data_IF_642336593151
#
_entry.id   IF_642336593151
#
_cell.length_a   1.000
_cell.length_b   1.000
_cell.length_c   1.000
_cell.angle_alpha   90.00
_cell.angle_beta   90.00
_cell.angle_gamma   90.00
#
_symmetry.space_group_name_H-M   'P 1'
#
loop_
_entity.id
_entity.type
_entity.pdbx_description
1 polymer ?
#
# COMPACT_ATOMS: atom_id res chain seq x y z
N UNK A 1 24.46 1.61 5.06
CA UNK A 1 23.06 0.93 4.32
C UNK A 1 22.83 2.32 3.09
N UNK A 2 22.73 1.88 1.98
CA UNK A 2 22.40 2.36 0.36
C UNK A 2 20.98 2.38 0.34
N UNK A 3 20.48 4.06 0.98
CA UNK A 3 18.83 3.94 0.84
C UNK A 3 18.38 3.60 -0.86
N UNK A 4 17.79 2.90 -1.14
CA UNK A 4 17.68 2.74 -2.46
C UNK A 4 15.98 2.40 -2.55
N UNK A 5 15.05 3.92 -2.69
CA UNK A 5 13.49 3.73 -2.73
C UNK A 5 12.78 4.08 -4.59
N UNK A 6 12.24 3.27 -4.70
CA UNK A 6 11.71 3.94 -6.58
C UNK A 6 10.03 3.25 -6.26
N UNK A 7 9.54 4.29 -6.83
CA UNK A 7 7.97 3.99 -7.00
C UNK A 7 7.30 4.24 -8.81
N UNK A 8 7.12 3.38 -9.12
CA UNK A 8 6.42 3.24 -10.51
C UNK A 8 4.77 3.22 -10.73
N UNK A 9 3.98 4.26 -11.56
CA UNK A 9 3.08 4.20 -11.15
C UNK A 9 2.35 2.43 -12.38
N UNK A 10 1.36 2.12 -11.60
CA UNK A 10 1.15 0.82 -12.35
C UNK A 10 -0.35 1.16 -12.75
N UNK A 11 -0.89 0.19 -14.06
CA UNK A 11 -2.20 0.03 -14.89
C UNK A 11 -3.00 -1.06 -13.93
N UNK A 12 -4.10 -0.90 -14.55
CA UNK A 12 -5.32 -1.69 -14.13
C UNK A 12 -4.73 -3.30 -14.86
N UNK A 13 -4.01 -3.50 -15.96
CA UNK A 13 -3.56 -4.41 -16.18
C UNK A 13 -2.58 -5.15 -15.66
N UNK A 14 -1.65 -4.17 -14.74
CA UNK A 14 -0.79 -4.88 -14.23
C UNK A 14 -0.80 -5.41 -12.80
N UNK A 15 -2.31 -5.00 -12.58
CA UNK A 15 -2.55 -5.24 -11.28
C UNK A 15 -3.41 -6.39 -11.20
N UNK A 16 -3.63 -7.19 -12.47
CA UNK A 16 -4.79 -8.45 -12.70
C UNK A 16 -3.40 -9.11 -12.80
N UNK A 17 -2.57 -8.98 -13.95
CA UNK A 17 -1.47 -9.83 -13.62
C UNK A 17 -0.52 -10.10 -12.31
N UNK A 18 -0.35 -9.42 -11.23
CA UNK A 18 0.07 -9.06 -10.44
C UNK A 18 -0.87 -10.01 -9.18
N UNK A 19 -2.27 -9.22 -8.81
CA UNK A 19 -3.02 -10.04 -7.81
C UNK A 19 -4.09 -10.05 -8.66
N UNK A 20 -5.09 -11.70 -8.47
CA UNK A 20 -6.47 -11.52 -8.68
C UNK A 20 -7.22 -10.91 -7.67
N UNK A 21 -6.92 -10.35 -6.46
CA UNK A 21 -7.67 -10.06 -5.33
C UNK A 21 -7.76 -8.25 -5.44
N UNK A 22 -6.67 -8.00 -5.68
CA UNK A 22 -6.72 -6.59 -5.77
C UNK A 22 -7.43 -6.09 -7.41
N UNK A 23 -7.44 -6.89 -8.01
CA UNK A 23 -7.92 -6.38 -9.42
C UNK A 23 -9.59 -6.25 -9.08
N UNK A 24 -9.95 -7.67 -8.45
CA UNK A 24 -11.33 -7.78 -7.49
C UNK A 24 -11.91 -6.68 -6.92
N UNK A 25 -11.17 -6.26 -5.79
CA UNK A 25 -11.05 -5.12 -5.12
C UNK A 25 -11.49 -3.98 -6.12
N UNK A 26 -10.59 -3.50 -7.37
CA UNK A 26 -10.76 -2.07 -8.37
C UNK A 26 -12.15 -2.33 -8.90
N UNK A 27 -11.92 -3.68 -9.41
CA UNK A 27 -13.57 -3.66 -10.27
C UNK A 27 -15.02 -3.28 -9.00
N UNK A 28 -15.20 -4.11 -7.66
CA UNK A 28 -16.37 -3.55 -6.92
C UNK A 28 -16.15 -1.87 -6.40
N UNK A 29 -14.42 -1.33 -6.47
CA UNK A 29 -14.27 0.06 -6.38
C UNK A 29 -15.29 0.76 -7.94
N UNK A 30 -15.26 0.43 -8.89
CA UNK A 30 -15.82 1.01 -10.28
C UNK A 30 -17.17 0.65 -10.01
N UNK A 31 -17.86 -0.53 -9.83
CA UNK A 31 -19.04 -0.79 -9.95
C UNK A 31 -19.98 0.37 -8.69
N UNK A 32 -19.18 0.48 -7.54
CA UNK A 32 -19.30 0.76 -6.54
C UNK A 32 -19.46 2.57 -6.57
N UNK A 33 -18.71 2.82 -7.39
CA UNK A 33 -18.41 4.48 -7.64
C UNK A 33 -17.80 4.64 -5.72
N UNK A 34 -17.14 4.10 -5.92
CA UNK A 34 -16.49 4.28 -4.00
C UNK A 34 -17.10 4.08 -2.98
N UNK A 35 -18.14 3.53 -3.11
CA UNK A 35 -19.19 3.70 -2.03
C UNK A 35 -18.81 2.07 -1.53
N UNK A 36 -18.48 2.55 -0.39
CA UNK A 36 -18.40 1.27 0.48
C UNK A 36 -19.10 0.38 1.35
N UNK A 37 -19.52 -1.24 0.71
CA UNK A 37 -20.15 -2.19 0.79
C UNK A 37 -19.86 -3.37 1.67
N UNK A 38 -20.36 -4.13 2.06
CA UNK A 38 -19.55 -5.43 2.42
C UNK A 38 -18.83 -6.21 1.75
N UNK A 39 -19.03 -6.39 0.26
CA UNK A 39 -18.48 -6.80 -0.46
C UNK A 39 -16.87 -6.38 -0.55
N UNK A 40 -16.40 -5.38 -0.29
CA UNK A 40 -15.26 -4.56 0.16
C UNK A 40 -14.04 -5.51 1.31
N UNK A 41 -15.61 -6.05 2.11
CA UNK A 41 -14.77 -6.98 3.37
C UNK A 41 -14.30 -8.62 2.90
N UNK A 42 -14.67 -9.17 2.02
CA UNK A 42 -14.29 -10.09 1.61
C UNK A 42 -13.04 -10.31 0.93
N UNK A 43 -12.69 -9.05 0.80
CA UNK A 43 -11.53 -8.90 -0.21
C UNK A 43 -10.30 -8.08 0.52
N UNK A 44 -10.82 -6.96 1.30
CA UNK A 44 -9.62 -5.97 1.90
C UNK A 44 -9.53 -6.38 3.37
N UNK A 45 -8.30 -6.69 3.03
CA UNK A 45 -7.18 -7.19 4.32
C UNK A 45 -7.08 -6.09 5.35
N UNK A 46 -7.12 -4.89 4.49
CA UNK A 46 -6.43 -3.89 5.46
C UNK A 46 -7.28 -2.58 5.12
N UNK A 47 -7.86 -2.11 6.18
CA UNK A 47 -9.04 -0.70 6.00
C UNK A 47 -8.22 0.50 6.43
N UNK A 48 -8.04 1.61 6.20
CA UNK A 48 -7.14 2.82 6.50
C UNK A 48 -8.08 3.77 6.70
N UNK A 49 -8.40 4.38 8.13
CA UNK A 49 -9.66 5.12 8.34
C UNK A 49 -8.37 6.31 8.19
N UNK A 50 -8.27 7.76 7.17
CA UNK A 50 -7.86 9.08 7.21
C UNK A 50 -8.89 9.46 8.21
N UNK A 51 -8.72 9.45 9.48
CA UNK A 51 -9.39 10.43 10.24
C UNK A 51 -8.03 11.84 10.49
N UNK A 52 -9.02 13.06 10.25
CA UNK A 52 -8.18 14.38 10.84
C UNK A 52 -7.75 14.20 11.64
N UNK A 53 -6.21 14.56 12.35
CA UNK A 53 -5.39 15.35 11.31
C UNK A 53 -4.49 14.34 10.88
N UNK A 54 -4.73 13.46 9.80
CA UNK A 54 -3.87 12.88 9.31
C UNK A 54 -2.59 13.89 8.94
N UNK A 55 -1.47 13.94 9.51
CA UNK A 55 -0.58 14.55 8.58
C UNK A 55 0.26 14.34 7.24
N UNK A 56 0.43 15.24 6.47
CA UNK A 56 1.16 14.65 4.94
C UNK A 56 2.63 14.28 5.21
N UNK A 57 2.64 14.31 6.16
CA UNK A 57 4.51 14.01 6.46
C UNK A 57 5.20 12.33 6.95
N UNK A 58 4.45 11.69 7.45
CA UNK A 58 4.41 10.22 8.21
C UNK A 58 3.26 9.12 7.07
N UNK A 59 4.06 8.19 6.78
CA UNK A 59 3.51 6.63 6.03
C UNK A 59 2.41 5.87 7.16
N UNK A 60 0.75 5.93 6.88
CA UNK A 60 0.14 4.92 7.99
C UNK A 60 1.08 3.57 8.77
N UNK A 61 0.17 3.86 9.79
CA UNK A 61 0.58 2.42 10.59
C UNK A 61 0.36 0.90 9.87
N UNK A 62 -0.36 1.09 8.97
CA UNK A 62 -0.27 -0.33 8.58
C UNK A 62 0.28 -0.96 7.71
N UNK A 63 1.55 -0.32 7.19
CA UNK A 63 2.49 -1.05 7.06
C UNK A 63 3.77 -1.65 8.08
N UNK A 64 3.22 -0.86 9.52
CA UNK A 64 3.93 -0.97 9.88
C UNK A 64 3.12 -2.01 11.04
N UNK A 65 2.38 -2.60 11.78
CA UNK A 65 1.76 -3.22 12.44
C UNK A 65 1.27 -4.35 11.79
N UNK A 66 1.06 -5.46 12.80
CA UNK A 66 0.70 -6.57 12.50
C UNK A 66 1.36 -7.46 11.61
N UNK A 67 0.72 -9.11 11.50
CA UNK A 67 1.62 -10.11 11.27
C UNK A 67 1.61 -9.94 9.78
N UNK A 68 0.96 -9.23 9.01
CA UNK A 68 0.55 -9.56 7.42
C UNK A 68 1.84 -7.96 6.98
N UNK A 69 2.71 -7.09 7.65
CA UNK A 69 3.11 -6.08 7.87
C UNK A 69 4.30 -6.30 6.95
N UNK A 70 4.83 -5.23 6.12
CA UNK A 70 6.47 -5.27 5.55
C UNK A 70 7.67 -4.99 6.52
N UNK A 71 7.21 -3.94 7.83
CA UNK A 71 7.96 -3.86 8.82
C UNK A 71 8.24 -5.76 9.05
N UNK A 72 7.65 -6.46 9.50
CA UNK A 72 7.52 -7.91 10.10
C UNK A 72 8.60 -8.96 9.11
N UNK A 73 8.28 -8.48 7.78
CA UNK A 73 8.67 -9.22 6.85
C UNK A 73 10.26 -8.54 6.48
N UNK A 74 10.41 -7.64 6.48
CA UNK A 74 12.05 -7.13 6.78
C UNK A 74 12.41 -6.84 7.74
N UNK A 75 12.59 -7.03 9.33
CA UNK A 75 12.89 -6.77 10.28
C UNK A 75 12.61 -7.88 11.36
N UNK A 76 11.53 -8.38 10.72
CA UNK A 76 11.12 -9.65 11.80
C UNK A 76 10.12 -9.79 12.75
N UNK A 77 9.20 -11.07 13.24
CA UNK A 77 8.10 -10.61 13.94
C UNK A 77 7.95 -9.46 15.27
N UNK A 78 9.25 -9.66 15.99
CA UNK A 78 9.31 -8.51 17.06
C UNK A 78 8.90 -6.86 16.61
N UNK A 79 8.77 -7.12 15.47
CA UNK A 79 8.55 -5.39 14.88
C UNK A 79 7.28 -5.18 14.30
N UNK A 80 6.43 -6.26 14.46
CA UNK A 80 5.22 -6.17 13.87
C UNK A 80 4.13 -5.58 15.39
N UNK A 81 4.97 -5.54 16.49
CA UNK A 81 3.76 -4.93 17.66
C UNK A 81 4.61 -4.03 18.12
N UNK A 82 5.69 -3.34 17.29
CA UNK A 82 6.66 -2.03 17.97
C UNK A 82 6.66 -1.02 16.34
N UNK A 83 5.42 -0.51 16.54
CA UNK A 83 4.71 0.52 15.75
C UNK A 83 5.99 1.49 15.33
N UNK A 84 6.13 2.02 16.80
CA UNK A 84 6.91 3.26 17.12
C UNK A 84 8.69 2.91 16.65
N UNK A 85 8.80 1.74 16.89
CA UNK A 85 10.42 1.12 16.92
C UNK A 85 10.30 0.72 15.35
N UNK A 86 9.21 0.08 14.46
CA UNK A 86 9.37 0.21 12.52
C UNK A 86 9.39 1.71 12.21
N UNK A 87 8.84 2.63 12.32
CA UNK A 87 8.84 3.97 11.89
C UNK A 87 10.26 4.33 12.36
N UNK A 88 10.40 4.33 13.15
CA UNK A 88 12.06 5.14 13.26
C UNK A 88 13.28 3.75 12.45
N UNK A 89 12.76 2.87 12.67
CA UNK A 89 14.23 1.92 11.82
C UNK A 89 13.91 2.62 10.08
N UNK A 90 12.58 2.64 9.77
CA UNK A 90 12.28 2.71 8.07
C UNK A 90 12.48 4.43 7.90
N UNK A 91 13.63 4.87 6.73
CA UNK A 91 13.74 6.07 6.70
C UNK A 91 12.83 6.99 6.17
N UNK A 92 13.20 7.99 6.38
CA UNK A 92 12.25 9.17 5.88
C UNK A 92 11.79 9.24 4.73
N UNK A 93 12.71 9.13 3.46
CA UNK A 93 11.97 9.57 1.91
C UNK A 93 11.31 8.11 1.75
N UNK A 94 11.18 6.88 2.28
CA UNK A 94 10.49 6.14 2.81
C UNK A 94 9.35 6.35 2.74
N UNK A 95 8.88 6.95 3.98
CA UNK A 95 7.98 7.00 3.99
C UNK A 95 6.93 8.09 3.68
N UNK A 96 7.63 9.07 3.35
CA UNK A 96 6.86 10.37 2.53
C UNK A 96 6.84 9.77 1.71
N UNK A 97 7.38 9.20 0.63
CA UNK A 97 7.09 8.27 -0.84
C UNK A 97 5.61 7.50 -0.84
N UNK A 98 5.62 6.65 0.25
CA UNK A 98 4.48 6.00 1.04
C UNK A 98 3.53 7.05 1.08
N UNK A 99 3.87 7.99 1.85
CA UNK A 99 2.20 8.98 2.63
C UNK A 99 1.75 9.23 1.10
N UNK A 100 2.59 9.85 0.64
CA UNK A 100 2.26 10.94 -0.94
C UNK A 100 1.17 10.04 -1.61
N UNK A 101 1.08 8.94 -1.36
CA UNK A 101 -0.10 8.37 -2.46
C UNK A 101 -1.64 8.03 -1.65
N UNK A 102 -1.25 7.76 -0.36
CA UNK A 102 -2.47 7.92 0.08
C UNK A 102 -3.40 8.92 0.40
N UNK A 103 -2.61 10.22 0.75
CA UNK A 103 -2.92 11.67 0.18
C UNK A 103 -3.47 11.73 -1.33
N UNK A 104 -2.75 11.69 -2.21
CA UNK A 104 -3.05 11.65 -3.23
C UNK A 104 -4.50 11.20 -3.62
N UNK A 105 -4.55 9.48 -3.17
CA UNK A 105 -6.10 9.33 -3.49
C UNK A 105 -7.17 9.83 -2.56
N UNK A 106 -6.55 10.23 -1.63
CA UNK A 106 -7.56 11.24 -0.68
C UNK A 106 -8.28 12.01 -1.38
N UNK A 107 -7.03 13.02 -1.53
CA UNK A 107 -7.61 14.67 -2.30
C UNK A 107 -7.69 14.13 -3.50
N UNK A 108 -7.59 13.37 -4.60
CA UNK A 108 -8.17 13.12 -6.30
C UNK A 108 -9.45 12.47 -6.24
N UNK A 109 -10.17 12.00 -5.16
CA UNK A 109 -10.77 10.78 -5.12
C UNK A 109 -10.98 9.93 -6.15
N UNK A 110 -9.76 9.52 -6.22
CA UNK A 110 -9.14 8.53 -7.78
C UNK A 110 -8.29 6.87 -7.27
N UNK A 111 -8.46 5.73 -7.80
CA UNK A 111 -7.84 4.89 -6.97
C UNK A 111 -6.33 5.41 -7.73
N UNK A 112 -5.58 4.63 -6.48
CA UNK A 112 -3.78 4.95 -6.73
C UNK A 112 -3.29 3.06 -6.70
N UNK A 113 -2.35 3.20 -7.52
CA UNK A 113 -1.92 1.94 -7.71
C UNK A 113 -0.34 1.93 -7.69
N UNK A 114 0.37 1.74 -7.00
CA UNK A 114 1.93 1.95 -7.01
C UNK A 114 2.54 0.23 -6.72
N UNK A 115 3.83 -0.01 -7.69
CA UNK A 115 4.95 -0.91 -7.64
C UNK A 115 5.59 0.29 -6.41
N UNK A 116 6.30 -0.79 -5.36
CA UNK A 116 7.27 -0.04 -4.95
C UNK A 116 8.38 -0.94 -4.68
N UNK A 117 9.80 -0.17 -4.74
CA UNK A 117 10.92 -1.05 -4.31
C UNK A 117 11.54 -0.50 -3.45
N UNK A 118 12.24 -0.93 -2.21
CA UNK A 118 12.87 -0.47 -0.98
C UNK A 118 13.61 -1.43 -0.85
N UNK A 119 14.90 -0.64 -0.21
CA UNK A 119 16.47 -1.58 0.41
C UNK A 119 16.37 -1.06 1.93
N UNK A 120 15.35 -1.94 3.21
CA UNK A 120 15.43 -1.39 3.75
C UNK A 120 16.40 -1.76 4.95
N UNK A 121 17.37 -2.71 4.69
CA UNK A 121 18.49 -3.47 5.35
C UNK A 121 19.38 -3.79 4.25
N UNK A 122 20.42 -3.94 4.97
CA UNK A 122 21.61 -4.23 4.20
C UNK A 122 22.19 -5.46 2.64
N UNK A 123 21.14 -6.20 2.72
CA UNK A 123 21.05 -7.22 2.02
C UNK A 123 19.43 -7.86 1.19
N UNK A 124 18.59 -7.05 1.00
CA UNK A 124 17.30 -7.31 0.55
C UNK A 124 16.53 -6.15 -0.16
N UNK A 125 16.47 -6.16 -1.18
CA UNK A 125 15.87 -5.06 -2.04
C UNK A 125 14.28 -6.14 -1.95
N UNK A 126 13.46 -5.55 -1.72
CA UNK A 126 11.85 -5.66 -1.45
C UNK A 126 10.79 -4.93 -2.84
N UNK A 127 10.17 -5.82 -3.44
CA UNK A 127 9.36 -4.84 -3.96
C UNK A 127 7.65 -5.55 -3.29
N UNK A 128 6.71 -4.80 -3.33
CA UNK A 128 5.48 -4.67 -3.49
C UNK A 128 4.70 -3.62 -4.11
N UNK A 129 3.41 -4.23 -4.46
CA UNK A 129 2.35 -3.63 -5.01
C UNK A 129 1.53 -2.88 -4.21
N UNK A 130 0.62 -1.39 -4.35
CA UNK A 130 -0.27 -1.27 -3.28
C UNK A 130 -1.02 -0.86 -4.33
N UNK A 131 -2.45 -1.30 -3.89
CA UNK A 131 -3.88 -0.78 -4.41
C UNK A 131 -4.27 0.80 -3.58
N UNK A 132 -4.73 1.31 -3.55
CA UNK A 132 -5.24 2.35 -2.70
C UNK A 132 -6.80 2.78 -2.92
N UNK A 133 -7.78 2.32 -2.65
CA UNK A 133 -9.02 3.28 -3.11
C UNK A 133 -9.94 3.84 -2.14
N UNK A 134 -10.07 5.56 -2.68
CA UNK A 134 -10.86 6.36 -1.84
C UNK A 134 -12.71 5.64 -1.63
N UNK A 135 -13.17 5.52 -0.43
CA UNK A 135 -14.01 5.00 -0.40
C UNK A 135 -15.26 6.07 0.53
N UNK A 136 -16.13 5.67 0.28
CA UNK A 136 -17.30 6.46 0.95
C UNK A 136 -18.31 5.78 2.00
N UNK A 137 -18.59 5.59 2.99
CA UNK A 137 -19.50 5.20 4.03
C UNK A 137 -21.07 5.86 3.76
N UNK A 138 -21.80 5.02 3.63
CA UNK A 138 -23.08 5.98 3.97
C UNK A 138 -23.62 7.41 4.96
N UNK A 139 -22.59 7.25 5.86
CA UNK A 139 -22.49 8.85 6.73
C UNK A 139 -21.64 9.84 6.00
N UNK A 140 -20.89 9.17 4.58
CA UNK A 140 -20.51 10.63 4.04
C UNK A 140 -19.13 10.44 4.80
N UNK A 141 -18.62 9.74 5.56
CA UNK A 141 -17.07 9.37 6.11
C UNK A 141 -16.34 9.10 4.75
N UNK A 142 -15.43 9.45 4.48
CA UNK A 142 -14.27 9.25 3.24
C UNK A 142 -13.79 8.39 4.37
N UNK A 143 -13.10 7.42 3.27
CA UNK A 143 -11.91 6.57 3.77
C UNK A 143 -10.85 5.43 2.81
N UNK A 144 -9.91 5.08 3.11
CA UNK A 144 -8.95 4.45 2.29
C UNK A 144 -9.11 2.69 2.93
N UNK A 145 -9.38 2.34 1.36
CA UNK A 145 -9.68 0.76 1.30
C UNK A 145 -7.89 0.10 1.03
N UNK A 146 -6.98 -0.41 1.52
CA UNK A 146 -5.75 -0.52 0.98
C UNK A 146 -5.18 -1.97 1.42
N UNK A 147 -4.75 -2.61 -0.61
CA UNK A 147 -4.79 -3.50 -0.64
C UNK A 147 -3.21 -3.70 -0.55
N UNK A 148 -2.05 -4.58 -0.08
CA UNK A 148 -0.83 -4.87 -0.51
C UNK A 148 -0.22 -6.26 -0.81
N UNK A 149 0.38 -6.60 -1.45
CA UNK A 149 0.97 -7.64 -1.76
C UNK A 149 2.48 -7.85 -2.10
N UNK A 150 3.38 -8.39 -1.52
CA UNK A 150 5.32 -8.56 -1.90
C UNK A 150 4.81 -9.10 -3.03
N UNK A 151 6.04 -8.80 -3.96
CA UNK A 151 6.19 -9.47 -4.97
C UNK A 151 7.44 -10.30 -4.77
N UNK A 152 7.52 -12.09 -5.43
CA UNK A 152 8.58 -12.73 -5.44
C UNK A 152 9.99 -11.98 -6.23
N UNK A 153 11.35 -11.87 -5.24
CA UNK A 153 12.53 -12.01 -5.76
C UNK A 153 12.81 -11.62 -6.99
N UNK A 154 12.01 -12.37 -7.96
CA UNK A 154 12.18 -12.56 -9.25
C UNK A 154 11.07 -11.71 -10.28
N UNK A 155 10.06 -11.30 -9.70
CA UNK A 155 8.52 -10.70 -10.50
C UNK A 155 8.75 -9.73 -11.11
N UNK A 156 9.68 -8.76 -10.73
CA UNK A 156 9.96 -7.69 -11.08
C UNK A 156 10.93 -7.83 -12.30
N UNK A 157 11.79 -8.16 -13.05
CA UNK A 157 12.54 -8.53 -13.90
C UNK A 157 11.99 -8.85 -14.95
N UNK A 158 10.42 -9.66 -15.23
CA UNK A 158 9.48 -10.10 -15.88
C UNK A 158 9.08 -8.55 -16.24
N UNK A 159 8.57 -7.51 -15.58
CA UNK A 159 7.66 -6.53 -15.80
C UNK A 159 8.26 -5.38 -16.61
N UNK A 160 9.35 -5.14 -16.63
CA UNK A 160 10.68 -4.37 -16.96
C UNK A 160 11.30 -4.84 -18.84
N UNK A 161 10.62 -6.14 -18.97
CA UNK A 161 10.88 -6.24 -20.27
C UNK A 161 9.46 -5.70 -21.56
N UNK A 162 8.86 -5.10 -20.25
CA UNK A 162 7.41 -5.04 -21.34
C UNK A 162 7.32 -3.23 -21.87
N UNK A 163 7.93 -2.81 -21.14
CA UNK A 163 8.64 -1.62 -21.90
C UNK A 163 8.88 -1.09 -22.46
#
# INVERSE_FOLDING_TARGET
MLEYTERRPATALILEELSTTGAQLLHIWNQSNGHLSPEFIDYARKVLLMAPPATPGDSPDILMIGTESFARHVFGSKWAQHPTRARKAMPQTYRKLVASSYWNAYQTNKPIFDLIGANLSDESYREYCRLILPVHSRAGVSQLVVFTQELPNQASRAISSIN
#
